data_IF_581759809219
#
_entry.id   IF_581759809219
#
_cell.length_a   1.000
_cell.length_b   1.000
_cell.length_c   1.000
_cell.angle_alpha   90.00
_cell.angle_beta   90.00
_cell.angle_gamma   90.00
#
_symmetry.space_group_name_H-M   'P 1'
#
loop_
_entity.id
_entity.type
_entity.pdbx_description
1 polymer ?
#
# COMPACT_ATOMS: atom_id res chain seq x y z
N UNK A 1 16.13 6.94 0.22
CA UNK A 1 15.05 6.37 0.93
C UNK A 1 15.35 4.99 1.95
N UNK A 2 15.10 5.38 3.41
CA UNK A 2 15.42 4.42 4.55
C UNK A 2 14.64 3.71 4.71
N UNK A 3 14.33 2.55 4.37
CA UNK A 3 12.88 1.35 4.90
C UNK A 3 12.81 0.99 5.92
N UNK A 4 11.96 1.01 6.92
CA UNK A 4 11.73 0.21 7.88
C UNK A 4 10.90 -0.76 7.88
N UNK A 5 10.66 -1.97 8.57
CA UNK A 5 9.91 -2.56 8.87
C UNK A 5 9.85 -3.02 10.31
N UNK A 6 8.12 -3.07 10.60
CA UNK A 6 8.26 -3.84 11.74
C UNK A 6 7.66 -5.17 11.95
N UNK A 7 8.59 -5.81 12.63
CA UNK A 7 8.65 -7.44 13.22
C UNK A 7 7.32 -7.73 13.60
N UNK A 8 6.24 -7.20 14.30
CA UNK A 8 4.95 -7.36 14.73
C UNK A 8 4.07 -7.67 13.78
N UNK A 9 4.12 -6.73 12.45
CA UNK A 9 2.67 -6.47 11.65
C UNK A 9 3.10 -6.27 10.18
N UNK A 10 4.52 -6.41 10.17
CA UNK A 10 4.83 -6.10 8.53
C UNK A 10 4.76 -4.62 8.33
N UNK A 11 4.21 -3.94 8.84
CA UNK A 11 4.30 -2.70 8.44
C UNK A 11 5.38 -1.61 8.15
N UNK A 12 5.53 -1.03 6.67
CA UNK A 12 6.91 -0.12 6.62
C UNK A 12 6.30 1.26 6.97
N UNK A 13 7.59 1.48 7.45
CA UNK A 13 8.14 2.96 7.57
C UNK A 13 8.75 3.37 6.63
N UNK A 14 8.89 4.79 6.21
CA UNK A 14 9.94 5.34 5.51
C UNK A 14 11.02 6.53 6.13
N UNK A 15 12.01 6.28 6.10
CA UNK A 15 12.81 7.17 6.58
C UNK A 15 13.12 7.30 7.65
N UNK A 16 11.91 6.98 9.05
CA UNK A 16 12.21 7.08 10.19
C UNK A 16 11.30 6.28 10.96
N UNK A 17 12.39 5.39 11.78
CA UNK A 17 11.26 4.77 12.21
C UNK A 17 10.64 4.93 13.76
N UNK A 18 9.13 5.08 13.46
CA UNK A 18 8.24 5.47 14.15
C UNK A 18 8.22 5.31 16.23
N UNK A 19 8.05 5.78 16.86
CA UNK A 19 8.17 5.51 18.70
C UNK A 19 7.07 4.28 19.10
N UNK A 20 6.47 4.31 18.13
CA UNK A 20 5.30 2.77 18.65
C UNK A 20 4.29 2.64 16.85
N UNK A 21 5.04 1.35 16.58
CA UNK A 21 3.81 1.01 15.25
C UNK A 21 2.19 1.56 15.44
N UNK A 22 1.74 2.03 14.49
CA UNK A 22 0.72 2.98 13.99
C UNK A 22 -0.15 1.72 13.57
N UNK A 23 -0.10 0.67 13.32
CA UNK A 23 -0.92 -0.99 12.98
C UNK A 23 -0.77 -1.12 14.10
N UNK A 24 0.27 -2.37 14.83
CA UNK A 24 0.07 -3.01 15.65
C UNK A 24 0.40 -2.92 17.36
N UNK A 25 0.67 -1.05 17.44
CA UNK A 25 1.18 -0.67 18.65
C UNK A 25 2.46 -1.40 19.39
N UNK A 26 3.67 -2.21 18.62
CA UNK A 26 4.71 -2.60 18.62
C UNK A 26 5.45 -1.27 19.07
N UNK A 27 6.72 -1.41 19.90
CA UNK A 27 7.54 -0.42 20.06
C UNK A 27 8.67 -0.27 19.19
N UNK A 28 9.03 1.33 18.90
CA UNK A 28 10.52 1.41 18.01
C UNK A 28 11.25 0.00 17.88
N UNK A 29 11.85 -0.66 18.73
CA UNK A 29 12.38 -1.28 18.66
C UNK A 29 12.48 -2.94 17.66
N UNK A 30 11.26 -2.48 17.80
CA UNK A 30 10.50 -3.59 16.63
C UNK A 30 10.78 -3.55 15.35
N UNK A 31 11.21 -2.18 14.67
CA UNK A 31 11.52 -1.42 13.58
C UNK A 31 12.77 -2.25 13.31
N UNK A 32 13.40 -2.50 12.17
CA UNK A 32 14.31 -2.99 11.36
C UNK A 32 14.62 -2.66 10.08
N UNK A 33 16.11 -1.83 9.85
CA UNK A 33 15.94 -1.28 8.61
C UNK A 33 16.15 -2.48 7.52
N UNK A 34 15.38 -2.34 6.42
CA UNK A 34 15.29 -3.80 5.68
C UNK A 34 15.34 -2.88 4.53
N UNK A 35 16.41 -2.96 3.61
CA UNK A 35 16.36 -1.43 1.90
C UNK A 35 15.32 -2.98 1.08
N UNK A 36 15.49 -4.24 1.13
CA UNK A 36 14.90 -5.06 0.41
C UNK A 36 13.45 -5.63 0.75
N UNK A 37 12.83 -5.08 1.46
CA UNK A 37 11.36 -4.90 2.19
C UNK A 37 10.48 -4.72 0.93
N UNK A 38 10.63 -4.01 0.00
CA UNK A 38 9.76 -3.80 -1.06
C UNK A 38 10.42 -4.19 -2.21
N UNK A 39 9.42 -4.80 -2.60
CA UNK A 39 10.18 -5.66 -4.06
C UNK A 39 10.04 -4.78 -5.39
N UNK A 40 11.11 -4.90 -6.42
CA UNK A 40 11.14 -3.90 -7.21
C UNK A 40 11.44 -4.91 -8.99
N UNK A 41 10.81 -4.22 -9.73
CA UNK A 41 10.55 -5.05 -11.13
C UNK A 41 12.40 -4.84 -11.50
N UNK A 42 12.63 -6.23 -11.84
CA UNK A 42 13.76 -6.45 -12.21
C UNK A 42 14.76 -5.50 -13.70
N UNK A 43 13.22 -5.10 -14.49
CA UNK A 43 13.48 -3.67 -15.32
C UNK A 43 12.32 -3.56 -15.41
N UNK A 44 11.89 -2.02 -14.82
CA UNK A 44 10.73 -0.94 -14.82
C UNK A 44 10.49 -0.51 -16.38
N UNK A 45 11.34 -0.86 -17.67
CA UNK A 45 11.00 -0.56 -18.56
C UNK A 45 10.90 -1.73 -19.39
N UNK A 46 10.43 -2.91 -18.82
CA UNK A 46 9.83 -4.23 -19.62
C UNK A 46 9.11 -5.22 -18.48
N UNK A 47 7.93 -4.78 -17.86
CA UNK A 47 7.59 -5.59 -16.94
C UNK A 47 7.19 -6.99 -16.96
N UNK A 48 7.53 -8.13 -15.91
CA UNK A 48 7.17 -9.81 -15.99
C UNK A 48 5.56 -9.36 -15.62
N UNK A 49 4.96 -10.55 -15.91
CA UNK A 49 4.06 -10.66 -15.70
C UNK A 49 3.39 -10.87 -14.33
N UNK A 50 4.42 -10.96 -13.11
CA UNK A 50 4.51 -11.25 -12.17
C UNK A 50 4.48 -9.60 -11.53
N UNK A 51 5.65 -8.93 -12.47
CA UNK A 51 5.33 -7.34 -11.76
C UNK A 51 3.79 -7.08 -12.14
N UNK A 52 3.11 -7.10 -13.46
CA UNK A 52 2.16 -6.68 -13.26
C UNK A 52 1.02 -7.35 -12.67
N UNK A 53 1.30 -8.11 -11.98
CA UNK A 53 0.39 -9.17 -10.93
C UNK A 53 0.57 -8.37 -9.39
N UNK A 54 1.70 -7.74 -9.54
CA UNK A 54 1.82 -6.85 -7.97
C UNK A 54 2.25 -5.69 -7.85
N UNK A 55 2.57 -4.69 -8.71
CA UNK A 55 2.78 -3.61 -8.63
C UNK A 55 0.93 -2.95 -8.39
N UNK A 56 0.65 -2.34 -7.58
CA UNK A 56 -0.32 -1.45 -6.85
C UNK A 56 -0.79 -0.37 -8.41
N UNK A 57 -1.85 -0.51 -8.76
CA UNK A 57 -2.72 0.48 -9.62
C UNK A 57 -3.29 1.44 -9.01
N UNK A 58 -3.09 2.71 -8.93
CA UNK A 58 -3.58 3.70 -8.15
C UNK A 58 -4.39 4.77 -8.93
N UNK A 59 -5.54 4.77 -8.66
CA UNK A 59 -6.74 5.89 -9.73
C UNK A 59 -6.72 6.65 -8.43
N UNK A 60 -6.48 8.18 -8.92
CA UNK A 60 -6.96 9.17 -8.00
C UNK A 60 -8.60 9.63 -8.68
N UNK A 61 -9.28 9.74 -7.78
CA UNK A 61 -10.99 10.64 -8.20
C UNK A 61 -11.05 11.69 -7.58
N UNK A 62 -11.24 13.05 -8.10
CA UNK A 62 -11.70 13.90 -7.60
C UNK A 62 -13.45 13.91 -7.40
N UNK A 63 -14.00 14.25 -6.14
CA UNK A 63 -15.50 14.75 -5.67
C UNK A 63 -16.20 13.42 -6.08
N UNK A 64 -16.11 12.63 -5.01
CA UNK A 64 -16.79 11.54 -5.37
C UNK A 64 -18.23 11.20 -5.06
N UNK A 65 -19.01 12.77 -4.76
CA UNK A 65 -20.11 13.10 -4.03
C UNK A 65 -20.58 12.35 -2.87
N UNK A 66 -20.14 11.20 -2.52
CA UNK A 66 -20.38 10.83 -0.78
C UNK A 66 -20.15 11.87 0.09
N UNK A 67 -18.81 12.70 0.11
CA UNK A 67 -18.60 13.62 0.88
C UNK A 67 -19.48 14.57 0.70
N UNK A 68 -20.27 15.27 1.85
CA UNK A 68 -21.15 16.74 1.70
C UNK A 68 -20.21 17.43 1.66
N UNK A 69 -20.31 19.17 0.97
CA UNK A 69 -19.09 20.07 0.13
C UNK A 69 -18.21 20.33 -0.48
N UNK A 70 -17.96 18.80 -1.30
CA UNK A 70 -16.91 18.33 -1.70
C UNK A 70 -15.93 18.29 -0.95
N UNK A 71 -14.44 18.68 -1.83
CA UNK A 71 -13.31 18.01 -1.42
C UNK A 71 -12.51 16.86 -0.98
N UNK A 72 -13.63 15.85 -1.36
CA UNK A 72 -13.09 14.27 -1.14
C UNK A 72 -11.93 14.27 -2.34
N UNK A 73 -10.94 13.54 -1.88
CA UNK A 73 -10.14 12.81 -3.44
C UNK A 73 -10.03 11.60 -2.82
N UNK A 74 -10.32 10.66 -3.63
CA UNK A 74 -10.57 9.00 -3.92
C UNK A 74 -9.06 8.88 -4.01
N UNK A 75 -8.63 7.89 -3.49
CA UNK A 75 -6.99 7.12 -3.64
C UNK A 75 -8.10 5.69 -4.05
N UNK A 76 -8.06 5.20 -5.28
CA UNK A 76 -8.73 3.94 -5.83
C UNK A 76 -7.53 2.93 -6.08
N UNK A 77 -7.07 1.57 -5.75
CA UNK A 77 -6.28 0.68 -5.87
C UNK A 77 -6.51 -0.47 -5.78
N UNK A 78 -6.17 -1.27 -7.25
CA UNK A 78 -6.59 -2.27 -7.40
C UNK A 78 -4.80 -3.01 -7.41
N UNK A 79 -4.69 -4.21 -6.80
CA UNK A 79 -3.35 -5.05 -7.21
C UNK A 79 -3.20 -6.38 -8.27
N UNK A 80 -2.95 -5.98 -9.11
CA UNK A 80 -2.37 -5.03 -10.07
C UNK A 80 -2.96 -4.80 -11.64
N UNK A 81 -2.46 -4.36 -12.64
CA UNK A 81 -2.41 -4.36 -13.71
C UNK A 81 -3.21 -5.28 -14.32
N UNK A 82 -2.84 -6.47 -13.84
CA UNK A 82 -3.40 -7.39 -14.16
C UNK A 82 -3.97 -8.11 -12.43
N UNK A 83 -5.06 -8.43 -12.24
CA UNK A 83 -5.51 -8.73 -11.05
C UNK A 83 -5.17 -9.55 -10.59
N UNK A 84 -4.67 -9.56 -9.35
CA UNK A 84 -3.79 -10.52 -8.32
C UNK A 84 -5.09 -11.60 -7.93
N UNK A 85 -4.49 -12.86 -7.51
CA UNK A 85 -5.58 -13.76 -7.07
C UNK A 85 -5.88 -13.53 -5.23
N UNK A 86 -7.08 -13.78 -5.45
CA UNK A 86 -7.38 -13.64 -3.80
C UNK A 86 -7.80 -15.34 -3.47
N UNK A 87 -6.80 -15.82 -3.34
CA UNK A 87 -6.94 -17.99 -3.03
C UNK A 87 -6.90 -17.71 -1.57
N UNK A 88 -7.26 -18.81 -0.68
CA UNK A 88 -7.22 -18.90 0.63
C UNK A 88 -5.39 -19.50 1.03
N UNK A 89 -4.34 -19.73 0.56
CA UNK A 89 -3.38 -19.43 0.48
C UNK A 89 -2.18 -19.18 -0.49
N UNK A 90 -3.17 -18.08 -0.97
CA UNK A 90 -2.31 -16.79 -1.79
C UNK A 90 -2.99 -15.28 -2.21
N UNK A 91 -2.93 -14.84 -1.50
CA UNK A 91 -3.32 -13.51 -1.56
C UNK A 91 -2.58 -12.19 -0.84
N UNK A 92 -3.53 -11.03 -1.46
CA UNK A 92 -3.45 -9.39 -1.17
C UNK A 92 -3.46 -9.74 0.33
N UNK A 93 -3.14 -9.64 1.17
CA UNK A 93 -3.27 -9.53 2.99
C UNK A 93 -3.74 -8.24 3.44
N UNK A 94 -3.38 -6.85 2.64
CA UNK A 94 -3.41 -5.53 3.20
C UNK A 94 -3.00 -4.56 2.31
N UNK A 95 -3.39 -3.35 2.36
CA UNK A 95 -2.77 -2.21 1.76
C UNK A 95 -2.70 -1.19 2.88
N UNK A 96 -1.21 -1.11 2.66
CA UNK A 96 -0.61 0.52 3.14
C UNK A 96 -0.68 1.78 2.47
N UNK A 97 -1.73 2.95 2.86
CA UNK A 97 -2.23 3.94 2.61
C UNK A 97 -0.73 4.98 3.37
N UNK A 98 -0.15 5.95 1.90
CA UNK A 98 0.55 6.66 2.75
C UNK A 98 0.53 8.62 2.07
N UNK A 99 0.52 9.32 2.74
CA UNK A 99 0.29 10.65 2.33
C UNK A 99 1.92 11.46 2.56
N UNK A 100 2.53 11.79 1.19
CA UNK A 100 3.74 12.44 1.55
C UNK A 100 5.01 11.36 1.87
N UNK A 101 4.64 10.06 2.13
CA UNK A 101 5.37 8.31 2.87
C UNK A 101 4.83 8.47 4.53
N UNK A 102 3.75 9.76 4.99
CA UNK A 102 3.80 9.44 6.18
C UNK A 102 2.17 8.49 5.85
N UNK A 103 2.20 7.16 7.08
CA UNK A 103 1.44 6.75 6.95
C UNK A 103 -0.05 7.26 7.54
N UNK A 104 -1.08 6.64 6.98
CA UNK A 104 -2.59 7.15 7.02
C UNK A 104 -3.55 6.08 7.36
N UNK A 105 -3.74 4.87 6.54
CA UNK A 105 -4.73 3.95 6.96
C UNK A 105 -3.78 2.40 6.47
N UNK A 106 -4.05 1.27 6.97
CA UNK A 106 -3.86 0.06 6.53
C UNK A 106 -5.77 -0.59 5.95
N UNK A 107 -5.95 -1.21 4.99
CA UNK A 107 -7.49 -2.10 4.89
C UNK A 107 -6.70 -3.07 4.85
N UNK A 108 -7.15 -4.17 5.28
CA UNK A 108 -6.98 -5.88 5.58
C UNK A 108 -8.19 -6.08 4.57
N UNK A 109 -7.55 -6.88 3.84
CA UNK A 109 -8.16 -8.08 2.88
C UNK A 109 -8.81 -8.96 3.46
N UNK A 110 -9.80 -9.81 2.84
CA UNK A 110 -10.23 -11.34 3.43
C UNK A 110 -9.84 -12.29 2.09
N UNK A 111 -8.88 -13.05 2.07
CA UNK A 111 -9.16 -13.73 0.84
C UNK A 111 -10.61 -14.77 0.30
N UNK A 112 -10.88 -14.90 -0.80
CA UNK A 112 -12.29 -15.23 -1.82
C UNK A 112 -13.26 -14.00 -0.97
N UNK A 113 -12.78 -13.43 -0.13
CA UNK A 113 -14.41 -12.47 0.22
C UNK A 113 -14.08 -11.01 -0.62
N UNK A 114 -12.82 -10.72 -0.77
CA UNK A 114 -12.06 -9.40 -1.39
C UNK A 114 -11.85 -9.58 -2.72
N UNK A 115 -11.86 -8.94 -3.42
CA UNK A 115 -11.15 -8.26 -4.81
C UNK A 115 -9.69 -7.94 -3.97
N UNK A 116 -8.36 -7.63 -4.52
CA UNK A 116 -7.19 -6.97 -3.79
C UNK A 116 -7.41 -5.70 -4.57
N UNK A 117 -8.63 -5.16 -4.19
CA UNK A 117 -8.70 -3.89 -3.98
C UNK A 117 -9.36 -3.27 -2.98
N UNK A 118 -9.28 -1.63 -2.83
CA UNK A 118 -9.59 -0.63 -2.05
C UNK A 118 -9.93 0.83 -2.24
N UNK A 119 -10.41 1.47 -1.64
CA UNK A 119 -10.75 2.68 -1.95
C UNK A 119 -10.67 3.73 -0.75
N UNK A 120 -9.44 4.71 -0.47
CA UNK A 120 -9.57 5.40 0.72
C UNK A 120 -9.79 7.11 0.39
N UNK A 121 -10.92 7.54 1.06
CA UNK A 121 -11.21 9.13 1.42
C UNK A 121 -10.67 9.96 1.61
N UNK A 122 -9.63 10.85 0.94
CA UNK A 122 -8.88 11.80 1.49
C UNK A 122 -9.36 13.20 1.58
N UNK A 123 -9.07 13.92 2.67
CA UNK A 123 -9.54 15.12 2.44
C UNK A 123 -8.02 15.49 2.76
N UNK A 124 -7.34 15.83 1.26
CA UNK A 124 -6.26 16.47 0.83
C UNK A 124 -6.29 16.86 -0.40
N UNK A 125 -5.70 17.92 -1.13
CA UNK A 125 -6.23 18.30 -2.92
C UNK A 125 -4.79 17.92 -3.36
N UNK A 126 -3.60 17.90 -2.48
CA UNK A 126 -2.88 17.51 -3.15
C UNK A 126 -1.39 17.17 -2.40
N UNK A 127 -0.41 16.30 -3.45
CA UNK A 127 0.19 15.48 -2.07
C UNK A 127 0.86 14.37 -3.12
N UNK A 128 1.86 13.13 -2.52
CA UNK A 128 1.95 12.34 -3.16
C UNK A 128 1.37 10.96 -2.21
N UNK A 129 0.41 10.33 -3.05
CA UNK A 129 0.33 8.77 -2.43
C UNK A 129 0.70 7.74 -2.80
N UNK A 130 1.21 7.19 -1.77
CA UNK A 130 2.17 5.93 -1.85
C UNK A 130 0.97 4.54 -1.71
N UNK A 131 0.86 3.64 -1.93
CA UNK A 131 0.39 2.57 -1.33
C UNK A 131 1.54 1.27 -1.71
N UNK A 132 1.39 0.82 -0.47
CA UNK A 132 2.31 -0.28 -0.21
C UNK A 132 1.13 -1.30 -0.17
N UNK A 133 1.11 -2.76 -0.87
CA UNK A 133 0.76 -4.40 -0.57
C UNK A 133 1.34 -5.26 0.08
N UNK A 134 0.50 -6.11 0.66
CA UNK A 134 1.27 -7.12 0.99
C UNK A 134 0.87 -8.90 0.36
N UNK A 135 1.69 -8.91 -0.61
CA UNK A 135 0.88 -10.35 -1.34
C UNK A 135 1.61 -11.73 -0.05
N UNK A 136 0.72 -12.67 0.07
CA UNK A 136 1.28 -13.46 1.41
C UNK A 136 2.46 -14.34 1.28
N UNK A 137 2.80 -14.43 -0.29
CA UNK A 137 4.03 -15.14 -0.66
C UNK A 137 4.87 -14.58 -1.52
N UNK A 138 4.50 -13.54 -1.98
CA UNK A 138 6.15 -13.06 -2.97
C UNK A 138 6.18 -11.29 -2.07
N UNK A 139 5.68 -11.31 -0.75
CA UNK A 139 5.92 -10.15 0.07
C UNK A 139 5.62 -8.70 -0.53
N UNK A 140 5.81 -7.44 -0.08
CA UNK A 140 5.59 -6.08 -0.63
C UNK A 140 5.41 -5.47 -1.55
N UNK A 141 4.55 -4.85 -2.34
CA UNK A 141 5.41 -3.98 -4.00
C UNK A 141 4.35 -2.80 -3.62
N UNK A 142 5.14 -1.81 -4.15
CA UNK A 142 4.47 -0.15 -3.97
C UNK A 142 4.22 0.31 -5.60
N UNK A 143 3.47 1.21 -4.90
CA UNK A 143 3.59 2.69 -6.32
C UNK A 143 3.18 3.93 -5.65
N UNK A 144 3.59 4.94 -6.34
CA UNK A 144 3.28 6.19 -5.92
C UNK A 144 2.64 6.83 -6.90
N UNK A 145 1.78 7.85 -6.75
CA UNK A 145 1.00 9.01 -7.82
C UNK A 145 0.98 10.04 -6.86
N UNK A 146 1.44 11.15 -7.76
CA UNK A 146 0.78 12.54 -7.15
C UNK A 146 -0.82 12.95 -7.20
N UNK A 147 -1.15 13.97 -5.88
CA UNK A 147 -2.51 14.36 -6.63
C UNK A 147 -2.65 15.59 -6.87
#
# INVERSE_FOLDING_TARGET
>A
MTVFVCKGCGHIEFNVAPEKCLVCGAPKTSFIENPAAIMKPANPAALSEGDKKHIPQIVIVKECGLIPGGGCTDAHVRVGEIEHVMQPKHYIAWLDYYINRKFVSRIWLSPEVCHPAAALHLNVSAGLVTVVENCNVHGNWMNEVSI
#
